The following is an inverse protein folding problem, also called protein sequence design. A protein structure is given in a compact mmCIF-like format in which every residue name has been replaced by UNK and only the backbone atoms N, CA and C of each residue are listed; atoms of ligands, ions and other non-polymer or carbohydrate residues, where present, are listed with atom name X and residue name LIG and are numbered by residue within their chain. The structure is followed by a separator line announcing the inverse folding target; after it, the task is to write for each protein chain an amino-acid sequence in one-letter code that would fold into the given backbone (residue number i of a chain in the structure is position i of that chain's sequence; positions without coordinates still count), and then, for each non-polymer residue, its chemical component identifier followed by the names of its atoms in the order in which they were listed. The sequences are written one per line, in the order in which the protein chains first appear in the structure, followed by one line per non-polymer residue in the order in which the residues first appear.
data_IF_054161869389
#
_entry.id   IF_054161869389
#
_cell.length_a   1.000
_cell.length_b   1.000
_cell.length_c   1.000
_cell.angle_alpha   90.00
_cell.angle_beta   90.00
_cell.angle_gamma   90.00
#
_symmetry.space_group_name_H-M   'P 1'
#
loop_
_entity.id
_entity.type
_entity.pdbx_description
1 polymer ?
#
# COMPACT_ATOMS: atom_id res chain seq x y z
N UNK A 1 -17.44 -10.28 19.79
CA UNK A 1 -17.96 -10.58 18.35
C UNK A 1 -17.12 -11.53 18.02
N UNK A 2 -15.70 -11.77 17.84
CA UNK A 2 -14.96 -13.08 17.85
C UNK A 2 -15.55 -14.28 18.37
N UNK A 3 -15.28 -14.48 19.80
CA UNK A 3 -15.06 -15.51 20.58
C UNK A 3 -17.28 -16.39 20.09
N UNK A 4 -18.21 -15.01 19.85
CA UNK A 4 -19.60 -15.90 19.73
C UNK A 4 -19.18 -16.44 17.52
N UNK A 5 -18.72 -15.70 16.99
CA UNK A 5 -18.20 -16.57 15.14
C UNK A 5 -17.61 -17.38 15.58
N UNK A 6 -16.39 -17.35 16.23
CA UNK A 6 -15.86 -19.21 16.79
C UNK A 6 -16.38 -20.35 17.25
N UNK A 7 -18.00 -19.78 18.15
CA UNK A 7 -18.40 -21.12 18.73
C UNK A 7 -20.03 -21.41 17.44
N UNK A 8 -19.58 -21.01 16.28
CA UNK A 8 -20.24 -21.13 15.05
C UNK A 8 -19.73 -22.41 14.33
N UNK A 9 -18.60 -22.93 14.79
CA UNK A 9 -17.58 -23.67 14.38
C UNK A 9 -17.63 -23.25 12.59
N UNK A 10 -18.05 -21.94 12.05
CA UNK A 10 -17.65 -21.59 10.77
C UNK A 10 -16.73 -20.96 10.79
N UNK A 11 -15.79 -21.37 9.41
CA UNK A 11 -14.86 -20.29 9.62
C UNK A 11 -15.36 -18.84 8.93
N UNK A 12 -15.23 -17.50 9.22
CA UNK A 12 -15.39 -16.31 9.18
C UNK A 12 -14.34 -14.90 8.90
N UNK A 13 -14.36 -14.53 7.83
CA UNK A 13 -13.17 -13.61 7.91
C UNK A 13 -13.79 -12.59 8.88
N UNK A 14 -13.19 -11.95 9.79
CA UNK A 14 -13.68 -10.96 10.59
C UNK A 14 -12.99 -9.86 10.87
N UNK A 15 -13.11 -8.51 10.21
CA UNK A 15 -12.91 -7.30 9.64
C UNK A 15 -13.30 -6.37 10.84
N UNK A 16 -12.64 -5.68 11.69
CA UNK A 16 -12.61 -4.35 12.66
C UNK A 16 -12.95 -3.75 12.10
N UNK A 17 -13.62 -2.66 12.09
CA UNK A 17 -14.39 -1.29 11.71
C UNK A 17 -14.51 -0.32 13.22
N UNK A 18 -13.54 0.37 13.78
CA UNK A 18 -13.35 1.30 15.04
C UNK A 18 -12.21 2.01 14.87
N UNK A 19 -12.09 2.82 13.52
CA UNK A 19 -11.10 3.12 12.97
C UNK A 19 -9.99 4.07 13.60
N UNK A 20 -9.60 2.73 14.19
CA UNK A 20 -7.91 3.13 14.95
C UNK A 20 -8.28 3.30 16.34
N UNK A 21 -9.41 3.20 17.10
CA UNK A 21 -9.89 3.39 18.39
C UNK A 21 -9.11 3.07 19.21
N UNK A 22 -8.63 3.00 20.34
CA UNK A 22 -8.08 2.61 21.55
C UNK A 22 -6.93 1.23 21.17
N UNK A 23 -6.29 2.25 20.30
CA UNK A 23 -5.25 1.72 19.41
C UNK A 23 -5.21 0.02 19.15
N UNK A 24 -6.41 0.00 18.27
CA UNK A 24 -6.39 -1.03 17.99
C UNK A 24 -5.46 -1.84 17.36
N UNK A 25 -4.20 -1.03 16.75
CA UNK A 25 -2.98 -1.94 16.28
C UNK A 25 -2.59 -2.58 17.07
N UNK A 26 -2.58 -2.90 18.25
CA UNK A 26 -1.95 -3.33 19.62
C UNK A 26 -2.49 -4.70 19.78
N UNK A 27 -3.94 -4.61 19.64
CA UNK A 27 -5.14 -5.94 20.34
C UNK A 27 -5.43 -6.64 18.91
N UNK A 28 -5.61 -5.97 17.93
CA UNK A 28 -6.51 -6.55 16.39
C UNK A 28 -5.45 -7.90 16.01
N UNK A 29 -4.59 -7.98 16.17
CA UNK A 29 -4.05 -9.02 15.52
C UNK A 29 -4.18 -10.04 16.26
N UNK A 30 -4.23 -10.11 17.86
CA UNK A 30 -5.13 -11.22 18.59
C UNK A 30 -6.33 -11.69 18.18
N UNK A 31 -7.25 -10.37 17.46
CA UNK A 31 -8.85 -10.85 17.56
C UNK A 31 -9.30 -10.66 16.48
N UNK A 32 -8.97 -10.37 15.22
CA UNK A 32 -9.07 -10.12 14.21
C UNK A 32 -8.33 -10.41 13.02
N UNK A 33 -8.74 -10.58 11.68
CA UNK A 33 -8.18 -11.22 10.23
C UNK A 33 -7.95 -9.79 9.70
N UNK A 34 -8.36 -8.26 10.27
CA UNK A 34 -7.71 -7.07 9.67
C UNK A 34 -8.63 -5.44 10.79
N UNK A 35 -8.27 -4.88 10.63
CA UNK A 35 -9.01 -3.87 11.28
C UNK A 35 -8.95 -2.78 10.78
N UNK A 36 -9.78 -2.00 10.92
CA UNK A 36 -9.72 0.15 10.50
C UNK A 36 -8.48 0.87 11.16
N UNK A 37 -7.88 1.59 10.75
CA UNK A 37 -6.53 2.07 11.31
C UNK A 37 -7.30 3.44 11.42
N UNK A 38 -8.07 4.22 10.48
CA UNK A 38 -8.35 5.32 9.87
C UNK A 38 -9.84 5.46 10.00
N UNK A 39 -10.07 6.84 10.43
CA UNK A 39 -11.48 7.67 9.59
C UNK A 39 -11.96 6.57 8.32
N UNK A 40 -13.04 6.93 8.21
CA UNK A 40 -13.46 6.54 6.77
C UNK A 40 -12.65 7.88 5.59
N UNK A 41 -12.32 6.67 4.28
CA UNK A 41 -11.72 7.57 3.25
C UNK A 41 -13.10 7.90 2.59
N UNK A 42 -12.88 8.95 1.68
CA UNK A 42 -13.34 9.80 1.03
C UNK A 42 -12.63 10.32 -0.49
N UNK A 43 -13.62 10.18 -1.74
CA UNK A 43 -13.21 10.43 -3.14
C UNK A 43 -12.06 11.79 -2.93
N UNK A 44 -10.81 11.72 -3.44
CA UNK A 44 -10.05 12.98 -3.00
C UNK A 44 -8.81 12.17 -2.42
N UNK A 45 -8.04 13.29 -3.12
CA UNK A 45 -5.99 13.25 -3.08
C UNK A 45 -6.18 13.29 -1.39
N UNK A 46 -6.56 14.02 -0.88
CA UNK A 46 -6.07 14.42 0.94
C UNK A 46 -6.58 13.31 1.88
N UNK A 47 -7.49 12.46 1.40
CA UNK A 47 -7.89 11.20 1.77
C UNK A 47 -7.36 10.65 1.85
N UNK A 48 -7.00 9.77 0.57
CA UNK A 48 -5.95 8.96 0.31
C UNK A 48 -4.41 9.07 1.05
N UNK A 49 -3.75 10.27 1.05
CA UNK A 49 -2.89 10.45 1.75
C UNK A 49 -3.04 10.54 3.34
N UNK A 50 -4.11 11.37 3.93
CA UNK A 50 -4.21 10.64 5.32
C UNK A 50 -4.54 9.49 5.48
N UNK A 51 -5.08 8.92 5.20
CA UNK A 51 -5.34 7.50 5.13
C UNK A 51 -3.95 6.71 5.34
N UNK A 52 -3.51 6.58 4.22
CA UNK A 52 -1.96 5.88 3.80
C UNK A 52 -1.13 6.44 5.18
N UNK A 53 -0.87 7.51 5.47
CA UNK A 53 0.38 8.30 6.21
C UNK A 53 -0.13 8.07 7.59
N UNK A 54 -1.21 7.65 7.87
CA UNK A 54 -2.01 7.27 9.12
C UNK A 54 -1.32 5.81 10.00
N UNK A 55 -2.03 5.00 8.41
CA UNK A 55 -1.62 3.45 8.50
C UNK A 55 -0.30 3.28 8.84
N UNK A 56 0.31 3.62 8.09
CA UNK A 56 2.34 3.50 8.11
C UNK A 56 2.80 3.56 9.18
N UNK A 57 2.03 4.45 10.40
CA UNK A 57 2.34 4.40 12.00
C UNK A 57 2.67 3.11 12.80
N UNK A 58 1.31 2.50 12.17
CA UNK A 58 1.10 1.06 12.64
C UNK A 58 1.83 -0.21 11.88
N UNK A 59 2.42 -0.40 11.14
CA UNK A 59 2.84 -0.96 10.19
C UNK A 59 3.25 -2.44 11.03
N UNK A 60 3.94 -2.27 11.72
CA UNK A 60 4.89 -3.42 12.47
C UNK A 60 3.83 -3.91 13.15
N UNK A 61 2.53 -3.60 13.20
CA UNK A 61 1.33 -4.78 14.05
C UNK A 61 0.41 -5.45 12.67
N UNK A 62 0.72 -5.16 11.49
CA UNK A 62 0.39 -5.77 10.12
C UNK A 62 1.28 -7.46 9.95
N UNK A 63 0.72 -8.24 9.22
CA UNK A 63 1.46 -9.27 9.31
C UNK A 63 0.32 -10.89 8.63
N UNK A 64 0.66 -11.49 8.20
CA UNK A 64 -0.08 -13.39 8.35
C UNK A 64 -1.44 -13.94 8.88
N UNK A 65 -2.30 -12.97 8.48
CA UNK A 65 -3.60 -13.64 9.22
C UNK A 65 -4.19 -12.40 9.96
N UNK A 66 -3.45 -11.02 9.95
CA UNK A 66 -3.93 -10.06 10.88
C UNK A 66 -3.53 -8.20 9.89
N UNK A 67 -4.21 -7.74 9.26
CA UNK A 67 -4.03 -6.69 8.58
C UNK A 67 -4.14 -5.76 8.90
N UNK A 68 -3.04 -4.70 8.80
CA UNK A 68 -3.87 -2.97 9.09
C UNK A 68 -5.04 -2.66 7.62
N UNK A 69 -6.21 -2.08 7.55
CA UNK A 69 -7.17 -1.67 6.88
C UNK A 69 -6.86 -0.02 6.93
N UNK A 70 -6.70 1.01 5.75
CA UNK A 70 -6.51 2.34 5.80
C UNK A 70 -8.02 2.44 4.94
N UNK A 71 -8.97 1.39 4.94
CA UNK A 71 -10.23 1.58 4.15
C UNK A 71 -10.69 1.59 2.84
N UNK A 72 -11.66 1.11 2.49
CA UNK A 72 -12.01 0.39 0.51
C UNK A 72 -11.01 1.68 -0.06
N UNK A 73 -11.17 0.72 -1.77
CA UNK A 73 -10.27 1.40 -2.52
C UNK A 73 -11.51 2.66 -3.10
N UNK A 74 -11.04 3.91 -3.45
CA UNK A 74 -11.77 4.77 -4.35
C UNK A 74 -11.71 4.84 -6.12
N UNK A 75 -10.94 4.02 -6.24
CA UNK A 75 -10.57 3.76 -7.95
C UNK A 75 -12.07 3.72 -8.75
N UNK A 76 -12.80 4.59 -9.49
CA UNK A 76 -13.54 4.29 -10.25
C UNK A 76 -14.54 5.27 -9.95
N UNK A 77 -14.58 5.86 -8.94
CA UNK A 77 -15.54 6.90 -8.38
C UNK A 77 -15.35 8.59 -9.14
N UNK A 78 -14.49 8.40 -9.47
CA UNK A 78 -14.77 10.36 -10.50
C UNK A 78 -14.13 11.37 -9.79
N UNK A 79 -13.55 11.40 -8.11
CA UNK A 79 -12.69 12.40 -7.90
C UNK A 79 -11.16 12.36 -7.74
N UNK A 80 -10.67 11.59 -8.31
CA UNK A 80 -9.35 11.15 -8.83
C UNK A 80 -8.87 11.13 -9.69
N UNK A 81 -7.87 11.33 -10.50
CA UNK A 81 -7.20 12.11 -11.75
C UNK A 81 -6.61 10.17 -11.68
N UNK A 82 -6.19 9.84 -12.92
CA UNK A 82 -5.68 8.52 -13.13
C UNK A 82 -4.49 8.15 -12.58
N UNK A 83 -3.88 9.09 -12.62
CA UNK A 83 -1.92 9.01 -11.74
C UNK A 83 -2.70 9.22 -10.12
N UNK A 84 -3.24 9.83 -9.51
CA UNK A 84 -3.70 9.62 -8.16
C UNK A 84 -4.72 8.29 -8.13
N UNK A 85 -5.31 7.22 -8.53
CA UNK A 85 -5.56 5.81 -8.93
C UNK A 85 -4.59 5.46 -8.80
N UNK A 86 -3.49 5.39 -9.76
CA UNK A 86 -2.46 4.47 -10.14
C UNK A 86 -2.01 4.31 -8.34
N UNK A 87 -1.23 5.57 -7.92
CA UNK A 87 -1.07 6.12 -6.73
C UNK A 87 -2.15 5.48 -5.43
N UNK A 88 -2.87 5.40 -5.60
CA UNK A 88 -4.14 4.66 -4.27
C UNK A 88 -3.46 3.53 -4.46
N UNK A 89 -3.46 2.89 -5.58
CA UNK A 89 -3.76 1.51 -5.61
C UNK A 89 -2.31 0.96 -5.66
N UNK A 90 -1.37 1.11 -5.78
CA UNK A 90 -0.03 0.78 -5.23
C UNK A 90 0.62 1.31 -4.02
N UNK A 91 0.44 2.58 -3.38
CA UNK A 91 -0.11 2.70 -2.07
C UNK A 91 -0.64 1.24 -1.32
N UNK A 92 -1.87 1.62 -1.35
CA UNK A 92 -2.50 0.06 -0.58
C UNK A 92 -2.10 -1.20 -0.91
N UNK A 93 -1.53 -1.29 -1.79
CA UNK A 93 -0.74 -2.94 -2.45
C UNK A 93 0.02 -3.19 -1.69
N UNK A 94 1.18 -1.74 -1.52
CA UNK A 94 2.93 -1.88 -0.96
C UNK A 94 2.43 -1.87 0.59
N UNK A 95 1.25 -1.23 0.95
CA UNK A 95 0.70 -1.11 2.71
C UNK A 95 0.44 -2.38 3.01
N UNK A 96 0.14 -3.61 2.11
CA UNK A 96 -0.64 -4.81 2.79
C UNK A 96 -2.14 -4.71 2.90
N UNK A 97 -2.54 -4.09 3.07
CA UNK A 97 -4.04 -3.58 2.88
C UNK A 97 -4.88 -4.47 2.32
N UNK A 98 -6.25 -4.49 2.95
CA UNK A 98 -7.34 -5.15 2.15
C UNK A 98 -7.34 -4.43 0.85
N UNK A 99 -7.51 -4.97 -0.25
CA UNK A 99 -8.21 -4.74 -1.80
C UNK A 99 -9.40 -4.54 -2.03
N UNK A 100 -10.46 -3.59 -1.21
CA UNK A 100 -11.67 -3.90 -1.61
C UNK A 100 -12.33 -2.96 -2.15
N UNK A 101 -12.92 -3.01 -3.55
CA UNK A 101 -13.21 -2.07 -4.61
C UNK A 101 -14.31 -1.66 -4.33
N UNK A 102 -14.39 0.04 -3.95
CA UNK A 102 -15.41 0.89 -3.56
C UNK A 102 -15.97 1.24 -4.25
N UNK A 103 -16.52 0.87 -5.62
CA UNK A 103 -16.63 2.09 -7.03
C UNK A 103 -17.74 1.04 -7.09
N UNK A 104 -18.60 1.55 -8.51
CA UNK A 104 -19.74 0.83 -9.12
C UNK A 104 -18.84 0.23 -10.30
N UNK A 105 -19.28 -0.92 -9.93
CA UNK A 105 -18.43 -1.76 -11.19
C UNK A 105 -19.37 -1.89 -12.89
N UNK A 106 -20.53 -2.08 -12.84
CA UNK A 106 -21.65 -1.67 -13.77
C UNK A 106 -21.29 -0.20 -14.77
N UNK A 107 -20.44 1.01 -14.12
CA UNK A 107 -20.16 2.41 -14.45
C UNK A 107 -18.50 2.54 -14.41
N UNK A 108 -17.93 1.40 -14.00
CA UNK A 108 -16.62 1.80 -13.86
C UNK A 108 -15.61 1.91 -15.36
N UNK A 109 -15.05 2.65 -15.20
CA UNK A 109 -14.29 3.65 -16.86
C UNK A 109 -13.04 2.54 -17.04
N UNK A 110 -13.01 2.17 -18.35
CA UNK A 110 -11.40 1.33 -18.87
C UNK A 110 -10.14 1.23 -17.79
N UNK A 111 -10.21 3.01 -17.73
CA UNK A 111 -8.79 3.16 -17.71
C UNK A 111 -8.80 2.60 -15.58
N UNK A 112 -10.04 2.79 -14.75
CA UNK A 112 -9.83 2.32 -13.54
C UNK A 112 -10.10 1.35 -13.44
N UNK A 113 -10.47 0.09 -14.36
CA UNK A 113 -11.08 -1.41 -14.30
C UNK A 113 -9.09 -1.58 -14.57
N UNK A 114 -8.61 -1.10 -15.52
CA UNK A 114 -6.78 -1.30 -15.61
C UNK A 114 -6.03 -1.42 -14.36
N UNK A 115 -6.53 0.07 -13.69
CA UNK A 115 -5.76 0.13 -12.32
C UNK A 115 -6.15 -1.34 -11.64
N UNK A 116 -7.62 -1.86 -11.51
CA UNK A 116 -7.58 -2.44 -10.48
C UNK A 116 -7.57 -4.36 -10.92
N UNK A 117 -7.46 -4.32 -12.14
CA UNK A 117 -7.03 -5.65 -12.59
C UNK A 117 -5.39 -5.54 -12.79
N UNK A 118 -4.26 -4.47 -12.38
CA UNK A 118 -2.97 -4.94 -12.77
C UNK A 118 -2.36 -6.55 -11.58
N UNK A 119 -2.69 -7.01 -12.43
CA UNK A 119 -2.32 -8.48 -11.69
C UNK A 119 -0.51 -8.55 -10.75
N UNK A 120 0.68 -7.97 -11.64
CA UNK A 120 1.34 -7.51 -10.35
C UNK A 120 1.75 -7.09 -9.58
N UNK A 121 0.65 -5.56 -9.33
CA UNK A 121 0.70 -5.07 -8.00
C UNK A 121 -0.62 -5.61 -6.92
N UNK A 122 -1.18 -6.29 -7.79
CA UNK A 122 -2.16 -7.52 -6.72
C UNK A 122 -0.94 -8.37 -6.26
N UNK A 123 -0.50 -8.75 -7.11
CA UNK A 123 0.87 -10.36 -6.59
C UNK A 123 1.64 -9.53 -5.88
N UNK A 124 2.13 -8.08 -5.78
CA UNK A 124 3.07 -7.37 -4.51
C UNK A 124 1.80 -7.39 -3.10
N UNK A 125 0.77 -7.12 -3.13
CA UNK A 125 0.07 -7.20 -2.08
C UNK A 125 -0.29 -8.63 -1.47
N UNK A 126 -0.47 -9.90 -2.58
CA UNK A 126 -0.76 -10.85 -2.03
C UNK A 126 0.37 -11.72 -1.72
N UNK A 127 1.71 -11.37 -1.70
CA UNK A 127 2.54 -11.42 -0.57
C UNK A 127 2.56 -11.80 0.55
N UNK A 128 2.14 -13.28 0.65
CA UNK A 128 2.05 -12.95 2.42
C UNK A 128 3.49 -13.26 3.23
N UNK A 129 4.53 -13.56 2.37
CA UNK A 129 5.90 -13.67 3.42
C UNK A 129 6.50 -12.44 3.18
N UNK A 130 6.01 -11.28 3.13
CA UNK A 130 6.61 -10.25 2.97
C UNK A 130 5.46 -9.09 4.10
N UNK A 131 6.32 -7.94 4.39
CA UNK A 131 5.87 -7.05 5.61
C UNK A 131 5.30 -6.10 4.90
N UNK A 132 4.01 -5.30 5.58
CA UNK A 132 3.97 -3.79 5.14
C UNK A 132 5.29 -3.12 4.97
N UNK A 133 5.39 -2.46 3.95
CA UNK A 133 6.78 -1.62 3.38
C UNK A 133 6.88 -0.70 4.34
N UNK A 134 7.58 -0.14 4.61
CA UNK A 134 8.44 0.82 5.21
C UNK A 134 8.51 2.02 4.31
N UNK A 135 8.56 3.11 5.19
CA UNK A 135 9.22 4.48 4.08
C UNK A 135 10.68 4.48 4.39
N UNK A 136 11.72 4.66 3.19
CA UNK A 136 13.00 4.61 2.90
C UNK A 136 13.65 5.80 2.81
N UNK A 137 13.14 6.85 1.51
CA UNK A 137 13.46 8.31 1.54
C UNK A 137 12.25 8.98 1.65
N UNK A 138 12.84 10.22 2.44
CA UNK A 138 11.54 11.54 2.19
C UNK A 138 10.52 11.17 2.93
N UNK A 139 11.09 10.94 4.57
CA UNK A 139 10.13 10.27 5.88
C UNK A 139 10.41 11.26 7.21
N UNK A 140 11.68 11.80 6.51
CA UNK A 140 11.56 13.20 7.86
C UNK A 140 10.37 14.00 8.32
N UNK A 141 10.49 13.76 9.50
CA UNK A 141 8.87 15.39 9.98
C UNK A 141 9.11 16.65 8.89
N UNK A 142 10.11 17.33 8.70
CA UNK A 142 10.22 18.00 7.41
C UNK A 142 9.72 17.75 6.15
N UNK A 143 10.45 17.02 5.66
CA UNK A 143 10.10 15.79 4.56
C UNK A 143 8.39 15.75 4.47
N UNK A 144 7.62 15.31 4.94
CA UNK A 144 6.37 15.24 5.13
C UNK A 144 5.40 16.72 5.52
N UNK A 145 6.15 17.54 6.31
CA UNK A 145 5.37 18.65 6.41
C UNK A 145 5.25 19.64 4.96
N UNK A 146 6.68 19.33 4.20
CA UNK A 146 7.06 20.12 2.98
C UNK A 146 6.87 19.03 1.87
N UNK A 147 5.80 18.53 1.88
CA UNK A 147 5.11 16.91 0.77
C UNK A 147 6.30 16.58 0.15
N UNK A 148 7.66 16.49 0.50
CA UNK A 148 8.50 16.12 -0.66
C UNK A 148 8.11 14.57 -0.76
N UNK A 149 8.30 14.34 -2.31
CA UNK A 149 8.55 13.30 -2.38
C UNK A 149 9.10 11.79 -2.12
N UNK A 150 8.48 10.46 -1.34
CA UNK A 150 8.69 9.77 -0.37
C UNK A 150 8.64 8.39 -1.21
N UNK A 151 9.82 7.44 -0.61
CA UNK A 151 9.97 6.05 -1.30
C UNK A 151 9.44 4.89 0.08
N UNK A 152 8.86 4.30 -0.55
CA UNK A 152 8.23 2.60 0.22
C UNK A 152 8.78 2.11 -0.14
N UNK A 153 9.41 0.75 0.59
CA UNK A 153 9.74 -0.46 0.06
C UNK A 153 9.53 -1.89 1.00
N UNK A 154 9.44 -2.88 0.19
CA UNK A 154 9.52 -3.52 1.11
C UNK A 154 9.92 -5.35 0.52
N UNK A 155 10.67 -6.54 1.08
CA UNK A 155 11.15 -7.56 0.54
C UNK A 155 10.49 -8.16 -0.07
N UNK A 156 9.87 -8.63 -0.92
CA UNK A 156 9.24 -9.66 -1.39
C UNK A 156 9.69 -11.29 -0.43
N UNK A 157 8.69 -12.17 -0.43
CA UNK A 157 9.26 -13.58 -0.48
C UNK A 157 10.10 -14.44 -0.96
N UNK A 158 10.51 -13.72 -2.54
CA UNK A 158 11.26 -14.31 -3.48
C UNK A 158 12.34 -13.76 -3.24
N UNK A 159 12.51 -12.79 -2.62
CA UNK A 159 14.30 -12.20 -2.48
C UNK A 159 13.85 -10.76 -3.47
N UNK A 160 13.20 -10.78 -3.79
CA UNK A 160 12.97 -9.31 -4.59
C UNK A 160 12.76 -8.37 -4.00
N UNK A 161 13.11 -6.54 -4.07
CA UNK A 161 12.48 -5.80 -3.09
C UNK A 161 11.33 -4.96 -4.32
N UNK A 162 10.31 -4.85 -3.63
CA UNK A 162 9.46 -3.29 -3.94
C UNK A 162 9.27 -2.16 -3.71
N UNK A 163 9.20 -1.49 -4.35
CA UNK A 163 9.42 0.07 -4.26
C UNK A 163 8.13 0.90 -5.02
N UNK A 164 7.65 1.81 -4.07
CA UNK A 164 6.44 2.78 -4.73
C UNK A 164 7.63 3.98 -4.09
N UNK A 165 7.59 4.87 -5.64
CA UNK A 165 8.35 6.17 -5.09
C UNK A 165 6.38 7.25 -5.64
N UNK A 166 6.71 8.11 -4.13
CA UNK A 166 5.17 9.05 -4.87
C UNK A 166 6.00 10.40 -4.71
N UNK A 167 5.42 11.46 -5.25
CA UNK A 167 5.15 12.78 -5.41
C UNK A 167 3.73 13.01 -4.88
N UNK A 168 3.80 13.64 -3.57
CA UNK A 168 3.04 14.18 -2.83
C UNK A 168 2.48 15.68 -3.13
N UNK A 169 2.81 16.09 -4.53
CA UNK A 169 2.28 17.40 -4.72
C UNK A 169 1.49 16.71 -6.17
N UNK A 170 0.89 17.76 -6.50
CA UNK A 170 0.27 18.77 -7.29
C UNK A 170 0.86 19.64 -8.45
N UNK A 171 2.56 19.40 -8.46
CA UNK A 171 3.21 19.67 -9.17
C UNK A 171 4.24 18.97 -9.76
N UNK A 172 4.88 18.65 -10.93
CA UNK A 172 5.95 17.82 -11.15
C UNK A 172 7.12 17.94 -10.18
N UNK A 173 7.67 16.79 -10.75
CA UNK A 173 9.28 16.70 -9.42
C UNK A 173 9.89 15.95 -10.31
N UNK A 174 11.34 16.84 -10.60
CA UNK A 174 12.37 15.91 -11.16
C UNK A 174 13.57 15.45 -10.41
N UNK A 175 14.26 15.05 -10.69
CA UNK A 175 15.45 14.28 -9.70
C UNK A 175 15.44 13.52 -9.04
N UNK A 176 14.17 13.19 -8.75
CA UNK A 176 14.32 12.28 -7.33
C UNK A 176 15.17 10.50 -7.58
N UNK A 177 16.04 10.71 -6.64
CA UNK A 177 17.11 9.92 -6.88
C UNK A 177 16.90 8.74 -5.75
N UNK A 178 17.26 7.39 -6.16
CA UNK A 178 17.09 6.38 -5.32
C UNK A 178 18.24 5.14 -5.47
N UNK A 179 19.07 5.60 -4.20
CA UNK A 179 19.91 4.53 -4.58
C UNK A 179 19.47 3.36 -4.27
N UNK A 180 20.03 2.46 -4.58
CA UNK A 180 19.85 0.68 -4.29
C UNK A 180 20.16 0.39 -3.07
N UNK A 181 20.98 0.71 -2.43
CA UNK A 181 21.34 0.65 -1.10
C UNK A 181 19.99 1.13 0.31
N UNK A 182 19.42 2.47 -1.03
CA UNK A 182 18.16 2.92 0.11
C UNK A 182 17.22 1.66 0.50
N UNK A 183 16.64 1.12 -0.61
CA UNK A 183 15.70 -0.24 -1.08
C UNK A 183 16.48 -1.42 0.09
N UNK A 184 17.97 -0.92 0.42
CA UNK A 184 18.37 -2.46 0.88
C UNK A 184 18.86 -3.49 0.15
N UNK A 185 19.11 -3.06 -1.57
CA UNK A 185 19.80 -4.09 -2.05
C UNK A 185 21.35 -3.73 -1.72
N UNK A 186 22.05 -4.67 -1.71
CA UNK A 186 23.62 -4.37 -0.92
C UNK A 186 24.34 -4.23 -2.87
N UNK A 187 24.73 -3.67 -3.40
CA UNK A 187 25.63 -3.83 -4.24
C UNK A 187 26.56 -4.66 -3.98
N UNK A 188 26.92 -6.00 -5.23
CA UNK A 188 27.61 -7.13 -5.51
C UNK A 188 28.61 -6.61 -6.77
N UNK A 189 29.93 -6.59 -6.79
CA UNK A 189 30.48 -6.55 -7.90
C UNK A 189 30.08 -7.47 -8.70
N UNK A 190 30.00 -7.19 -10.15
CA UNK A 190 29.51 -7.94 -11.61
C UNK A 190 28.01 -8.49 -11.57
N UNK A 191 27.49 -8.11 -9.99
CA UNK A 191 25.98 -8.69 -10.17
C UNK A 191 25.09 -7.48 -10.95
N UNK A 192 24.21 -8.00 -11.65
CA UNK A 192 23.08 -6.94 -12.02
C UNK A 192 21.75 -6.71 -11.34
N UNK A 193 21.13 -5.71 -10.92
CA UNK A 193 20.04 -5.55 -10.72
C UNK A 193 18.82 -5.32 -12.07
N UNK A 194 17.84 -6.16 -12.46
CA UNK A 194 16.79 -5.41 -12.71
C UNK A 194 15.40 -5.01 -12.26
N UNK A 195 15.45 -3.87 -12.83
CA UNK A 195 14.49 -2.93 -12.62
C UNK A 195 13.09 -2.59 -13.40
N UNK A 196 12.13 -3.46 -12.76
CA UNK A 196 10.55 -3.94 -13.78
C UNK A 196 9.50 -2.67 -13.06
N UNK A 197 9.04 -1.70 -13.75
CA UNK A 197 7.99 -0.95 -13.79
C UNK A 197 6.27 -1.75 -13.71
N UNK A 198 5.84 -1.64 -12.71
CA UNK A 198 4.77 -2.50 -12.19
C UNK A 198 3.35 -2.22 -12.90
N UNK A 199 3.33 -0.63 -13.56
CA UNK A 199 2.48 0.01 -13.79
C UNK A 199 2.27 -0.45 -15.68
N UNK A 200 3.97 0.23 -16.17
CA UNK A 200 4.14 -0.04 -17.66
C UNK A 200 4.42 -1.58 -17.87
N UNK A 201 4.33 -2.48 -17.16
CA UNK A 201 4.68 -4.05 -17.45
C UNK A 201 5.82 -4.00 -17.97
N UNK A 202 7.16 -3.69 -17.89
CA UNK A 202 8.21 -3.21 -18.42
C UNK A 202 9.75 -3.69 -17.75
N UNK A 203 10.54 -3.69 -18.45
CA UNK A 203 11.59 -3.79 -17.64
C UNK A 203 12.14 -2.81 -17.71
N UNK A 204 12.62 -1.56 -17.43
CA UNK A 204 12.98 -0.13 -17.52
C UNK A 204 14.87 0.10 -17.56
N UNK A 205 15.40 -0.68 -16.49
CA UNK A 205 16.60 -1.27 -16.41
C UNK A 205 17.51 -2.03 -16.36
N UNK A 206 18.58 -2.14 -16.81
CA UNK A 206 19.71 -3.27 -15.98
C UNK A 206 21.03 -3.15 -15.77
N UNK A 207 20.93 -2.57 -14.33
CA UNK A 207 22.65 -1.90 -13.70
C UNK A 207 23.38 -2.89 -13.10
N UNK A 208 24.45 -2.40 -13.04
CA UNK A 208 25.29 -2.74 -11.95
C UNK A 208 25.23 -1.96 -10.23
#
# INVERSE_FOLDING_TARGET
MRNALNATGRPIFYSLCNWGEEDVANWGPETANSWRTTMDIFDGWGSIEYNFKANMKVRDSSGEGGWNDPDMLEIGNGGLTYEEEKSHFALWAISKAPLIIGCDLTLVEDSSLEILTNEEIIAVNQDLGSEQARCVVGCQWWDELLRKPSVYASRLSSGAVVAVAINWRETSYSNLRIDLTDVGIAPKSGAWVTVRDLHAHENISTGQ
#
